data_IF_761292388302
#
_entry.id   IF_761292388302
#
_cell.length_a   1.000
_cell.length_b   1.000
_cell.length_c   1.000
_cell.angle_alpha   90.00
_cell.angle_beta   90.00
_cell.angle_gamma   90.00
#
_symmetry.space_group_name_H-M   'P 1'
#
loop_
_entity.id
_entity.type
_entity.pdbx_description
1 polymer ?
#
# COMPACT_ATOMS: atom_id res chain seq x y z
N UNK A 1 1.60 -8.94 24.78
CA UNK A 1 0.95 -8.00 24.38
C UNK A 1 0.62 -8.17 22.63
N UNK A 2 -0.68 -8.14 22.43
CA UNK A 2 -1.27 -8.02 21.40
C UNK A 2 -1.55 -6.77 20.88
N UNK A 3 -0.63 -6.17 19.30
CA UNK A 3 -0.67 -4.65 19.14
C UNK A 3 -1.23 -6.07 17.23
N UNK A 4 -2.64 -5.89 17.38
CA UNK A 4 -3.38 -6.19 16.43
C UNK A 4 -4.29 -5.27 16.56
N UNK A 5 -3.74 -4.23 16.12
CA UNK A 5 -5.00 -3.14 16.07
C UNK A 5 -4.95 -2.98 14.71
N UNK A 6 -6.74 -3.24 14.82
CA UNK A 6 -7.36 -3.25 13.81
C UNK A 6 -7.88 -3.81 12.28
N UNK A 7 -7.30 -5.21 12.70
CA UNK A 7 -7.65 -6.14 11.98
C UNK A 7 -8.40 -7.12 12.64
N UNK A 8 -10.05 -7.80 11.85
CA UNK A 8 -10.73 -8.31 12.54
C UNK A 8 -10.06 -10.02 12.70
N UNK A 9 -9.59 -10.08 13.70
CA UNK A 9 -9.18 -11.23 13.92
C UNK A 9 -9.43 -12.24 14.43
N UNK A 10 -9.97 -13.39 13.86
CA UNK A 10 -10.47 -14.85 15.02
C UNK A 10 -9.23 -15.58 15.52
N UNK A 11 -9.63 -16.20 16.44
CA UNK A 11 -9.24 -17.39 17.48
C UNK A 11 -9.58 -17.93 16.85
N UNK A 12 -8.61 -19.61 16.47
CA UNK A 12 -9.12 -21.27 16.32
C UNK A 12 -7.70 -21.67 17.29
N UNK A 13 -8.19 -22.82 17.51
CA UNK A 13 -7.42 -23.83 18.38
C UNK A 13 -6.45 -24.47 17.25
N UNK A 14 -5.15 -25.03 17.62
CA UNK A 14 -4.13 -25.71 16.61
C UNK A 14 -5.20 -26.93 16.45
N UNK A 15 -5.86 -27.63 17.43
CA UNK A 15 -6.78 -28.71 17.13
C UNK A 15 -7.46 -28.98 16.10
N UNK A 16 -8.50 -27.24 15.69
CA UNK A 16 -8.87 -26.97 14.75
C UNK A 16 -8.63 -26.53 13.21
N UNK A 17 -7.81 -26.12 13.46
CA UNK A 17 -6.56 -26.54 12.23
C UNK A 17 -6.46 -27.70 11.77
N UNK A 18 -5.79 -28.08 12.40
CA UNK A 18 -5.85 -29.87 12.19
C UNK A 18 -7.36 -30.71 11.96
N UNK A 19 -8.15 -30.51 12.43
CA UNK A 19 -9.16 -31.54 11.82
C UNK A 19 -10.64 -30.81 11.08
N UNK A 20 -10.56 -29.40 10.85
CA UNK A 20 -11.45 -28.41 9.94
C UNK A 20 -10.57 -27.41 8.91
N UNK A 21 -9.24 -27.67 8.55
CA UNK A 21 -8.41 -27.16 8.47
C UNK A 21 -8.64 -26.27 6.79
N UNK A 22 -9.92 -26.75 5.97
CA UNK A 22 -10.38 -26.55 4.48
C UNK A 22 -10.79 -24.71 5.11
N UNK A 23 -11.77 -24.69 6.38
CA UNK A 23 -12.71 -23.52 6.60
C UNK A 23 -11.97 -22.74 7.48
N UNK A 24 -10.93 -23.31 8.12
CA UNK A 24 -9.58 -22.48 8.83
C UNK A 24 -8.79 -21.81 7.23
N UNK A 25 -8.90 -22.43 6.74
CA UNK A 25 -7.89 -21.43 5.26
C UNK A 25 -8.87 -20.46 4.47
N UNK A 26 -10.33 -21.24 4.37
CA UNK A 26 -10.68 -20.00 3.74
C UNK A 26 -11.27 -18.83 4.46
N UNK A 27 -11.16 -19.01 5.54
CA UNK A 27 -11.05 -17.71 7.11
C UNK A 27 -9.86 -16.82 6.96
N UNK A 28 -8.69 -17.80 6.84
CA UNK A 28 -7.60 -16.70 6.86
C UNK A 28 -7.07 -16.25 5.54
N UNK A 29 -7.91 -16.46 4.09
CA UNK A 29 -7.91 -15.74 2.90
C UNK A 29 -8.46 -14.45 3.22
N UNK A 30 -9.73 -14.81 4.06
CA UNK A 30 -10.35 -12.70 4.53
C UNK A 30 -9.21 -12.04 5.03
N UNK A 31 -9.29 -13.18 6.62
CA UNK A 31 -8.67 -12.17 7.58
C UNK A 31 -7.80 -12.88 8.60
N UNK A 32 -6.93 -12.36 9.20
CA UNK A 32 -5.66 -13.20 9.75
C UNK A 32 -6.38 -13.75 11.08
N UNK A 33 -6.13 -15.33 11.00
CA UNK A 33 -6.75 -16.10 12.30
C UNK A 33 -5.12 -16.41 13.66
N UNK A 34 -5.47 -16.08 14.26
CA UNK A 34 -4.91 -16.73 15.31
C UNK A 34 -4.99 -17.98 15.84
N UNK A 35 -4.06 -18.70 15.53
CA UNK A 35 -3.66 -20.28 16.39
C UNK A 35 -3.02 -20.64 17.38
N UNK A 36 -3.63 -20.78 18.06
CA UNK A 36 -3.43 -21.12 19.88
C UNK A 36 -3.16 -22.32 20.10
N UNK A 37 -1.78 -22.65 20.65
CA UNK A 37 -1.45 -24.13 20.58
C UNK A 37 -1.25 -24.15 22.06
N UNK A 38 -1.22 -25.45 23.01
CA UNK A 38 -1.31 -25.92 24.29
C UNK A 38 0.24 -25.36 24.89
N UNK A 39 0.76 -26.00 23.79
CA UNK A 39 2.80 -25.96 24.57
C UNK A 39 3.48 -25.05 24.02
N UNK A 40 2.75 -23.93 23.26
CA UNK A 40 3.95 -22.42 22.46
C UNK A 40 3.29 -21.78 22.07
N UNK A 41 3.53 -20.31 21.89
CA UNK A 41 3.03 -19.37 21.20
C UNK A 41 2.01 -19.71 20.05
N UNK A 42 1.38 -18.70 20.57
CA UNK A 42 0.27 -18.33 18.90
C UNK A 42 0.77 -18.07 17.59
N UNK A 43 0.25 -18.61 17.48
CA UNK A 43 0.67 -18.26 15.42
C UNK A 43 -0.19 -17.57 14.74
N UNK A 44 -0.29 -16.85 14.01
CA UNK A 44 -1.26 -16.41 12.83
C UNK A 44 -0.77 -16.77 11.25
N UNK A 45 -2.01 -17.22 11.13
CA UNK A 45 -2.15 -17.66 9.44
C UNK A 45 -3.18 -16.43 8.91
N UNK A 46 -2.81 -15.95 7.85
CA UNK A 46 -2.56 -14.91 6.68
C UNK A 46 -3.01 -15.44 5.51
N UNK A 47 -3.22 -14.87 4.76
CA UNK A 47 -2.58 -14.68 3.17
C UNK A 47 -1.44 -14.39 3.09
N UNK A 48 -0.61 -14.70 1.53
CA UNK A 48 0.55 -14.36 1.58
C UNK A 48 0.53 -12.94 1.13
N UNK A 49 -0.43 -12.29 0.48
CA UNK A 49 -0.65 -11.03 0.14
C UNK A 49 -0.57 -10.11 1.51
N UNK A 50 -1.30 -10.63 2.96
CA UNK A 50 -1.34 -9.83 3.55
C UNK A 50 -0.20 -10.02 4.69
N UNK A 51 0.51 -11.04 4.50
CA UNK A 51 2.27 -10.69 5.05
C UNK A 51 3.02 -10.25 4.13
N UNK A 52 3.35 -9.92 3.00
CA UNK A 52 3.70 -8.92 2.13
C UNK A 52 3.41 -7.37 2.57
N UNK A 53 1.97 -7.58 2.45
CA UNK A 53 1.93 -5.79 2.56
C UNK A 53 2.08 -5.23 3.86
N UNK A 54 2.17 -6.09 5.24
CA UNK A 54 2.44 -6.09 6.76
C UNK A 54 3.88 -5.90 5.63
N UNK A 55 5.05 -6.21 5.35
CA UNK A 55 6.30 -6.21 5.09
C UNK A 55 6.58 -4.85 4.62
N UNK A 56 5.78 -4.53 3.60
CA UNK A 56 6.08 -4.03 2.63
C UNK A 56 5.70 -2.22 3.42
N UNK A 57 4.83 -2.59 4.20
CA UNK A 57 4.35 -1.28 5.54
C UNK A 57 5.60 -1.02 5.64
N UNK A 58 6.40 -2.09 6.59
CA UNK A 58 7.72 -1.79 7.46
C UNK A 58 8.26 -1.22 6.82
N UNK A 59 8.86 -1.75 5.50
CA UNK A 59 9.84 -1.26 4.73
C UNK A 59 9.36 0.41 4.41
N UNK A 60 7.90 0.70 3.96
CA UNK A 60 7.59 2.42 3.29
C UNK A 60 8.03 2.91 4.83
N UNK A 61 7.52 2.51 6.22
CA UNK A 61 7.86 3.03 7.61
C UNK A 61 9.24 3.41 7.78
N UNK A 62 10.27 2.69 7.51
CA UNK A 62 11.98 3.14 7.57
C UNK A 62 12.55 4.17 6.44
N UNK A 63 11.59 3.75 5.26
CA UNK A 63 12.00 4.73 4.10
C UNK A 63 11.58 6.17 4.88
N UNK A 64 10.33 6.11 5.36
CA UNK A 64 9.73 7.80 5.60
C UNK A 64 10.57 7.97 7.11
N UNK A 65 10.99 7.39 7.83
CA UNK A 65 12.41 7.61 8.86
C UNK A 65 12.95 8.10 8.58
N UNK A 66 13.79 7.44 7.50
CA UNK A 66 15.22 7.81 6.31
C UNK A 66 14.69 9.80 6.41
N UNK A 67 13.68 9.43 5.25
CA UNK A 67 14.03 10.65 4.92
C UNK A 67 13.47 11.97 6.04
N UNK A 68 12.91 11.87 6.91
CA UNK A 68 12.70 13.07 7.74
C UNK A 68 14.06 12.66 9.14
N UNK A 69 15.08 12.15 8.90
CA UNK A 69 16.45 12.41 9.90
C UNK A 69 17.81 13.27 8.68
N UNK A 70 16.88 13.03 7.43
CA UNK A 70 17.69 14.13 6.49
C UNK A 70 17.04 15.84 6.76
N UNK A 71 17.34 16.74 6.96
CA UNK A 71 17.80 18.22 7.18
C UNK A 71 17.87 19.29 6.57
N UNK A 72 18.13 18.52 4.73
CA UNK A 72 18.55 18.86 3.99
C UNK A 72 17.56 19.63 2.97
N UNK A 73 16.94 20.42 2.32
CA UNK A 73 15.80 20.69 1.85
C UNK A 73 14.69 20.40 1.93
N UNK A 74 13.52 20.68 1.07
CA UNK A 74 12.00 20.66 1.26
C UNK A 74 12.14 19.06 1.28
N UNK A 75 10.57 18.79 2.09
CA UNK A 75 10.48 17.20 2.18
C UNK A 75 10.40 16.60 0.75
N UNK A 76 10.19 16.99 -0.57
CA UNK A 76 9.79 16.47 -1.69
C UNK A 76 11.16 16.32 -2.37
N UNK A 77 11.88 17.33 -1.70
CA UNK A 77 13.45 16.94 -2.32
C UNK A 77 13.76 15.77 -1.97
N UNK A 78 13.65 15.51 -0.48
CA UNK A 78 14.47 14.06 0.64
C UNK A 78 13.42 13.14 -0.11
N UNK A 79 12.29 12.99 -0.40
CA UNK A 79 11.74 11.97 -0.66
C UNK A 79 11.90 11.51 -2.08
N UNK A 80 11.94 12.33 -2.68
CA UNK A 80 12.69 12.20 -4.11
C UNK A 80 14.47 11.49 -4.12
N UNK A 81 14.87 11.73 -3.63
CA UNK A 81 16.43 11.34 -3.39
C UNK A 81 16.16 9.69 -2.89
N UNK A 82 15.06 9.75 -1.96
CA UNK A 82 14.89 7.95 -1.49
C UNK A 82 13.96 7.44 -2.39
N UNK A 83 13.11 7.87 -3.05
CA UNK A 83 12.36 7.42 -4.09
C UNK A 83 12.43 8.07 -5.35
N UNK A 84 14.11 7.68 -6.43
CA UNK A 84 14.23 8.41 -7.40
C UNK A 84 13.27 8.16 -8.75
N UNK A 85 11.87 7.29 -8.40
CA UNK A 85 11.16 7.67 -9.80
C UNK A 85 10.38 8.77 -9.57
N UNK A 86 10.36 8.89 -8.36
CA UNK A 86 9.58 10.40 -8.64
C UNK A 86 9.87 11.73 -9.11
N UNK A 87 11.37 11.24 -9.92
CA UNK A 87 11.90 12.34 -10.79
C UNK A 87 11.45 12.69 -12.37
N UNK A 88 10.23 11.20 -12.47
CA UNK A 88 9.53 10.99 -13.68
C UNK A 88 8.02 12.61 -13.47
N UNK A 89 7.87 12.96 -12.24
CA UNK A 89 6.79 13.56 -11.85
C UNK A 89 7.24 15.46 -11.96
N UNK A 90 6.35 16.22 -12.31
CA UNK A 90 6.51 17.52 -12.45
C UNK A 90 6.96 18.32 -10.72
N UNK A 91 7.72 19.26 -10.76
CA UNK A 91 7.68 19.76 -8.97
C UNK A 91 6.67 19.96 -8.46
N UNK A 92 5.17 20.15 -8.87
CA UNK A 92 4.12 20.38 -8.35
C UNK A 92 3.65 18.92 -7.56
N UNK A 93 3.89 17.87 -8.78
CA UNK A 93 3.26 16.67 -8.61
C UNK A 93 3.93 16.38 -7.69
N UNK A 94 5.28 16.05 -7.56
CA UNK A 94 6.44 15.62 -6.71
C UNK A 94 6.35 16.21 -5.47
N UNK A 95 5.68 17.55 -4.98
CA UNK A 95 4.93 17.73 -3.54
C UNK A 95 3.60 17.48 -2.98
N UNK A 96 2.74 17.27 -3.91
CA UNK A 96 1.36 16.55 -3.75
C UNK A 96 1.78 15.00 -3.36
N UNK A 97 2.66 14.61 -4.26
CA UNK A 97 3.01 12.95 -3.81
C UNK A 97 3.87 13.00 -2.66
N UNK A 98 4.49 13.69 -2.33
CA UNK A 98 5.00 13.80 -0.42
C UNK A 98 4.21 13.82 0.79
N UNK A 99 3.16 14.73 0.01
CA UNK A 99 1.63 14.73 1.59
C UNK A 99 1.29 13.81 1.55
N UNK A 100 0.48 13.19 0.02
CA UNK A 100 -0.29 12.40 0.48
C UNK A 100 -0.12 10.69 0.34
N UNK A 101 1.76 10.88 0.39
CA UNK A 101 2.19 9.56 0.67
C UNK A 101 2.60 9.64 1.75
N UNK A 102 2.84 10.63 2.98
CA UNK A 102 2.76 10.94 4.28
C UNK A 102 1.41 10.86 5.38
N UNK A 103 0.06 11.58 4.44
CA UNK A 103 -0.62 11.22 4.92
C UNK A 103 -1.55 9.28 4.93
N UNK A 104 -1.29 9.16 3.76
CA UNK A 104 -1.90 7.82 3.31
C UNK A 104 -1.31 6.76 4.58
N UNK A 105 0.69 6.78 4.60
CA UNK A 105 1.30 5.97 5.77
C UNK A 105 0.50 6.56 7.14
N UNK A 106 0.66 7.56 7.78
CA UNK A 106 -0.13 7.99 8.92
C UNK A 106 -1.52 7.45 8.89
N UNK A 107 -2.34 7.46 8.07
CA UNK A 107 -3.81 6.47 7.56
C UNK A 107 -3.48 5.16 8.24
N UNK A 108 -2.66 4.61 7.20
CA UNK A 108 -2.00 3.02 7.75
C UNK A 108 -1.66 2.75 9.09
N UNK A 109 -1.10 3.40 9.10
CA UNK A 109 -0.72 3.30 10.69
C UNK A 109 -1.39 3.60 12.05
N UNK A 110 -2.10 4.20 11.97
CA UNK A 110 -3.45 4.69 12.86
C UNK A 110 -4.64 3.63 12.61
N UNK A 111 -4.43 3.05 11.47
CA UNK A 111 -5.67 2.06 11.42
C UNK A 111 -5.01 0.37 11.15
N UNK A 112 -3.98 0.06 11.34
CA UNK A 112 -3.19 -1.10 10.58
C UNK A 112 -4.09 -1.73 9.78
N UNK A 113 -4.30 -0.72 8.77
CA UNK A 113 -4.62 -1.13 7.27
C UNK A 113 -3.29 -0.60 6.57
N UNK A 114 -3.04 -1.67 6.24
CA UNK A 114 -1.31 -1.35 5.17
C UNK A 114 -1.55 -1.03 3.67
N UNK A 115 -2.66 -1.51 3.30
CA UNK A 115 -3.32 -1.04 1.87
C UNK A 115 -3.52 0.26 1.27
N UNK A 116 -4.34 1.31 2.62
CA UNK A 116 -3.79 2.44 1.56
C UNK A 116 -2.41 3.09 1.81
N UNK A 117 -1.46 2.59 2.42
CA UNK A 117 -0.31 3.84 2.20
C UNK A 117 0.49 2.49 0.96
N UNK A 118 0.18 1.46 0.72
CA UNK A 118 0.55 0.94 -0.26
C UNK A 118 -0.14 1.07 -1.60
N UNK A 119 -1.50 0.96 -1.28
CA UNK A 119 -2.24 1.46 -2.82
C UNK A 119 -1.72 2.81 -3.32
N UNK A 120 -1.48 4.03 -2.10
CA UNK A 120 -1.06 5.01 -2.68
C UNK A 120 0.27 5.38 -3.76
N UNK A 121 1.81 4.47 -2.40
CA UNK A 121 2.84 4.25 -3.20
C UNK A 121 2.73 3.85 -4.76
N UNK A 122 1.70 2.67 -5.08
CA UNK A 122 2.00 1.66 -6.07
C UNK A 122 1.09 2.70 -7.13
N UNK A 123 0.04 3.84 -6.82
CA UNK A 123 -0.66 4.76 -7.67
C UNK A 123 0.19 6.02 -7.61
N UNK A 124 0.93 6.14 -7.12
CA UNK A 124 1.65 7.25 -7.80
C UNK A 124 3.22 6.75 -8.55
N UNK A 125 3.60 5.52 -8.14
CA UNK A 125 4.89 5.12 -9.06
C UNK A 125 4.41 4.56 -10.41
N UNK A 126 3.02 4.00 -10.73
CA UNK A 126 2.57 4.26 -12.03
C UNK A 126 2.39 5.11 -12.59
N UNK A 127 2.04 6.03 -12.21
CA UNK A 127 1.42 7.20 -12.68
C UNK A 127 3.10 8.12 -13.21
N UNK A 128 3.77 7.93 -11.95
CA UNK A 128 5.73 8.42 -12.60
C UNK A 128 6.00 7.21 -13.93
N UNK A 129 5.51 6.09 -13.77
CA UNK A 129 6.77 5.40 -14.55
C UNK A 129 5.34 5.26 -16.29
N UNK A 130 4.38 5.75 -16.30
CA UNK A 130 3.51 6.09 -17.05
C UNK A 130 3.97 7.80 -18.08
N UNK A 131 4.18 8.70 -17.33
CA UNK A 131 4.73 9.85 -17.96
C UNK A 131 6.68 9.52 -17.84
N UNK A 132 7.64 8.47 -17.50
CA UNK A 132 8.13 8.29 -17.92
C UNK A 132 8.28 7.91 -18.96
N UNK A 133 7.46 6.47 -19.52
CA UNK A 133 6.80 6.26 -20.87
C UNK A 133 6.58 7.00 -22.01
N UNK A 134 6.44 8.06 -21.71
CA UNK A 134 6.06 9.55 -23.00
C UNK A 134 4.75 9.42 -22.70
N UNK A 135 3.73 8.73 -22.10
CA UNK A 135 2.40 8.67 -21.68
C UNK A 135 1.99 10.03 -21.18
N UNK A 136 2.36 11.41 -21.50
CA UNK A 136 1.95 12.30 -20.95
C UNK A 136 -0.26 12.23 -21.17
N UNK A 137 -0.78 13.06 -19.77
CA UNK A 137 -2.24 13.53 -20.45
C UNK A 137 -2.42 14.58 -21.29
N UNK A 138 -1.95 14.16 -22.13
CA UNK A 138 -2.50 15.18 -23.76
C UNK A 138 -3.81 15.42 -23.28
N UNK A 139 -4.17 17.05 -23.16
CA UNK A 139 -5.71 16.96 -23.33
C UNK A 139 -6.37 16.55 -24.02
N UNK A 140 -7.80 16.30 -23.69
CA UNK A 140 -8.64 15.52 -24.38
C UNK A 140 -8.92 16.28 -25.09
N UNK A 141 -9.03 16.70 -26.93
CA UNK A 141 -8.96 17.47 -27.09
C UNK A 141 -10.52 16.93 -27.63
N UNK A 142 -11.34 18.17 -27.03
CA UNK A 142 -12.90 17.80 -27.12
C UNK A 142 -13.55 17.97 -28.46
N UNK A 143 -14.15 17.32 -29.39
CA UNK A 143 -14.62 18.57 -30.63
C UNK A 143 -15.50 19.27 -30.16
N UNK A 144 -15.36 20.56 -30.95
CA UNK A 144 -16.32 21.77 -30.31
C UNK A 144 -17.88 21.39 -31.55
N UNK A 145 -17.81 20.93 -32.43
CA UNK A 145 -18.87 20.61 -33.25
C UNK A 145 -19.12 18.90 -33.16
N UNK A 146 -20.00 18.13 -33.25
CA UNK A 146 -20.64 17.01 -33.90
C UNK A 146 -19.99 16.56 -35.34
N UNK A 147 -19.08 15.59 -35.05
CA UNK A 147 -18.09 15.57 -36.60
C UNK A 147 -19.27 14.41 -37.05
N UNK A 148 -19.93 14.41 -37.75
CA UNK A 148 -20.51 13.03 -38.62
C UNK A 148 -19.84 11.46 -38.93
N UNK A 149 -19.74 10.89 -38.40
CA UNK A 149 -19.06 9.32 -38.39
C UNK A 149 -19.82 8.17 -39.36
N UNK A 150 -19.26 7.37 -39.70
CA UNK A 150 -19.65 6.44 -41.54
C UNK A 150 -20.33 5.53 -40.30
N UNK A 151 -21.34 4.79 -40.92
CA UNK A 151 -22.39 4.28 -40.49
C UNK A 151 -21.33 2.79 -40.32
N UNK A 152 -21.66 2.16 -39.17
CA UNK A 152 -20.80 1.01 -39.10
C UNK A 152 -21.30 -0.48 -40.40
#
# INVERSE_FOLDING_TARGET
MSLLHGARTTTRRSSDLSKHSADVFAEAEQHPVQVTRRDGETLVLMSQSAADANSQLLQFAADLITVTLDDAGSLSSRMTQRFPWMLALSPKDRETCSRELVDAARASFSTGQPHLAIAELTSWRETATAIAAGLASSPVEWLAHPAPVERP
#
